data_IF_339548584319
#
_entry.id   IF_339548584319
#
_cell.length_a   1.000
_cell.length_b   1.000
_cell.length_c   1.000
_cell.angle_alpha   90.00
_cell.angle_beta   90.00
_cell.angle_gamma   90.00
#
_symmetry.space_group_name_H-M   'P 1'
#
loop_
_entity.id
_entity.type
_entity.pdbx_description
1 polymer ?
#
# COMPACT_ATOMS: atom_id res chain seq x y z
N UNK A 1 32.28 18.31 7.60
CA UNK A 1 31.51 18.60 7.02
C UNK A 1 30.72 20.64 7.73
N UNK A 2 30.69 20.11 8.80
CA UNK A 2 29.19 20.78 9.63
C UNK A 2 30.11 22.18 10.39
N UNK A 3 31.65 21.81 10.92
CA UNK A 3 32.81 22.69 10.88
C UNK A 3 32.95 23.74 9.62
N UNK A 4 33.29 23.13 8.43
CA UNK A 4 33.51 24.07 7.80
C UNK A 4 32.17 24.82 6.76
N UNK A 5 30.90 24.38 7.30
CA UNK A 5 29.90 25.23 6.65
C UNK A 5 29.73 26.30 7.94
N UNK A 6 30.17 26.23 9.06
CA UNK A 6 30.37 27.20 9.82
C UNK A 6 30.89 28.49 9.51
N UNK A 7 32.26 27.73 9.35
CA UNK A 7 33.55 28.74 8.86
C UNK A 7 33.27 29.52 7.19
N UNK A 8 32.12 29.26 6.71
CA UNK A 8 31.54 29.61 5.38
C UNK A 8 30.78 30.69 5.48
N UNK A 9 29.67 30.97 6.61
CA UNK A 9 28.72 31.45 7.00
C UNK A 9 28.93 32.94 7.63
N UNK A 10 30.73 32.71 8.46
CA UNK A 10 31.65 33.82 8.55
C UNK A 10 33.01 34.01 8.05
N UNK A 11 32.90 33.48 6.82
CA UNK A 11 34.14 34.15 6.01
C UNK A 11 33.97 34.94 4.68
N UNK A 12 34.46 36.01 4.52
CA UNK A 12 33.97 37.34 3.83
C UNK A 12 35.07 37.64 2.54
N UNK A 13 36.12 36.50 2.73
CA UNK A 13 37.27 36.35 1.22
C UNK A 13 36.80 35.25 0.56
N UNK A 14 36.48 36.08 -1.07
CA UNK A 14 35.69 35.22 -1.76
C UNK A 14 36.37 33.94 -2.36
N UNK A 15 37.95 34.21 -2.91
CA UNK A 15 38.61 32.64 -2.98
C UNK A 15 38.66 32.37 -1.80
N UNK A 16 38.80 32.02 -0.56
CA UNK A 16 38.49 31.11 0.71
C UNK A 16 37.01 30.94 0.48
N UNK A 17 36.30 31.71 0.01
CA UNK A 17 34.58 30.83 0.54
C UNK A 17 34.41 30.18 -0.83
N UNK A 18 35.50 30.31 -2.11
CA UNK A 18 35.13 29.41 -3.11
C UNK A 18 35.79 27.68 -2.62
N UNK A 19 37.21 28.04 -2.37
CA UNK A 19 37.51 26.79 -1.89
C UNK A 19 36.78 25.90 -1.03
N UNK A 20 35.93 26.98 0.52
CA UNK A 20 35.62 26.15 1.18
C UNK A 20 34.06 25.37 0.70
N UNK A 21 33.08 25.96 -0.24
CA UNK A 21 32.54 25.43 -0.89
C UNK A 21 32.74 24.08 -1.97
N UNK A 22 34.14 24.07 -2.16
CA UNK A 22 34.14 23.08 -3.28
C UNK A 22 34.77 22.26 -2.42
N UNK A 23 35.58 21.64 -1.11
CA UNK A 23 35.73 21.02 0.01
C UNK A 23 34.40 20.74 0.22
N UNK A 24 33.39 21.36 0.54
CA UNK A 24 32.03 20.77 0.76
C UNK A 24 31.36 20.14 0.34
N UNK A 25 31.34 20.46 -0.99
CA UNK A 25 30.75 19.54 -2.08
C UNK A 25 31.43 18.39 -2.48
N UNK A 26 32.90 18.37 -1.83
CA UNK A 26 33.83 16.60 -1.97
C UNK A 26 33.42 15.72 -1.11
N UNK A 27 33.05 16.50 0.01
CA UNK A 27 32.50 15.71 1.46
C UNK A 27 31.09 15.02 1.23
N UNK A 28 30.63 15.90 0.15
CA UNK A 28 28.61 15.49 0.19
C UNK A 28 29.03 14.48 -0.86
N UNK A 29 29.69 14.66 -2.14
CA UNK A 29 29.92 13.69 -3.26
C UNK A 29 30.50 12.23 -2.31
N UNK A 30 31.47 12.28 -1.34
CA UNK A 30 31.88 10.90 -0.56
C UNK A 30 30.77 10.60 0.42
N UNK A 31 30.08 11.68 1.26
CA UNK A 31 28.85 10.97 2.05
C UNK A 31 27.81 10.22 1.42
N UNK A 32 27.65 10.64 0.15
CA UNK A 32 26.68 10.01 -1.45
C UNK A 32 26.94 8.59 -1.32
N UNK A 33 28.12 8.85 -1.81
CA UNK A 33 28.89 7.02 -1.44
C UNK A 33 28.91 5.93 -0.30
N UNK A 34 29.02 6.23 0.78
CA UNK A 34 29.05 5.59 1.69
C UNK A 34 27.58 5.33 1.84
N UNK A 35 27.48 4.17 2.43
CA UNK A 35 26.51 3.43 3.17
C UNK A 35 25.85 4.21 4.57
N UNK A 36 24.18 4.62 3.89
CA UNK A 36 23.91 5.20 5.54
C UNK A 36 24.12 4.30 7.27
N UNK A 37 24.21 2.78 6.16
CA UNK A 37 24.04 1.84 8.07
C UNK A 37 25.25 1.37 7.21
N UNK A 38 25.74 0.55 8.48
CA UNK A 38 26.67 -0.62 8.10
C UNK A 38 25.88 -1.71 8.00
N UNK A 39 26.28 -2.66 6.70
CA UNK A 39 24.87 -3.73 6.26
C UNK A 39 25.57 -4.41 7.10
N UNK A 40 26.77 -4.51 7.39
CA UNK A 40 27.01 -6.42 8.06
C UNK A 40 27.92 -5.94 9.21
N UNK A 41 26.75 -5.54 10.02
CA UNK A 41 27.14 -5.56 11.56
C UNK A 41 26.90 -6.88 12.51
N UNK A 42 27.71 -7.31 12.60
CA UNK A 42 27.44 -8.95 13.17
C UNK A 42 26.92 -8.92 14.67
N UNK A 43 26.99 -7.51 15.23
CA UNK A 43 26.41 -7.72 16.49
C UNK A 43 25.44 -7.12 16.46
N UNK A 44 24.83 -6.89 15.95
CA UNK A 44 23.28 -6.25 15.79
C UNK A 44 22.51 -7.13 15.38
N UNK A 45 21.71 -7.44 16.67
CA UNK A 45 20.74 -8.56 16.40
C UNK A 45 19.48 -7.91 17.23
N UNK A 46 18.52 -8.21 16.20
CA UNK A 46 17.04 -7.21 16.62
C UNK A 46 15.56 -8.22 15.94
N UNK A 47 14.70 -8.50 16.78
CA UNK A 47 13.60 -8.97 16.26
C UNK A 47 12.32 -7.81 16.72
N UNK A 48 11.29 -8.24 16.06
CA UNK A 48 10.26 -7.54 15.98
C UNK A 48 8.72 -8.56 15.83
N UNK A 49 8.05 -8.45 16.44
CA UNK A 49 6.78 -9.57 15.93
C UNK A 49 5.91 -8.72 16.09
N UNK A 50 4.76 -9.18 15.34
CA UNK A 50 3.57 -8.59 15.04
C UNK A 50 1.92 -9.74 15.22
N UNK A 51 1.03 -9.70 15.70
CA UNK A 51 0.08 -10.83 15.67
C UNK A 51 -1.54 -9.88 15.41
N UNK A 52 -2.35 -11.03 14.43
CA UNK A 52 -3.50 -9.95 14.49
C UNK A 52 -3.68 -11.57 14.05
N UNK A 53 -5.18 -12.00 15.19
CA UNK A 53 -5.53 -13.16 15.76
C UNK A 53 -4.41 -14.46 15.20
N UNK A 54 -5.09 -15.42 14.51
CA UNK A 54 -3.94 -16.47 14.16
C UNK A 54 -2.76 -16.59 13.71
N UNK A 55 -2.74 -15.22 12.59
CA UNK A 55 -1.92 -14.88 11.53
C UNK A 55 -0.69 -13.92 12.38
N UNK A 56 0.36 -14.58 12.13
CA UNK A 56 1.71 -13.83 12.66
C UNK A 56 2.63 -13.19 12.07
N UNK A 57 3.57 -12.28 12.06
CA UNK A 57 4.71 -11.80 11.32
C UNK A 57 6.04 -11.74 12.54
N UNK A 58 6.99 -12.18 12.04
CA UNK A 58 8.38 -11.92 12.71
C UNK A 58 9.54 -11.46 11.56
N UNK A 59 9.95 -10.05 12.20
CA UNK A 59 11.01 -9.88 11.34
C UNK A 59 12.32 -9.72 11.99
N UNK A 60 13.05 -10.35 11.99
CA UNK A 60 14.47 -10.56 12.56
C UNK A 60 15.68 -9.35 11.69
N UNK A 61 16.54 -8.94 12.46
CA UNK A 61 18.25 -8.72 12.14
C UNK A 61 19.06 -10.18 12.20
N UNK A 62 19.41 -10.49 11.43
CA UNK A 62 20.24 -11.67 11.73
C UNK A 62 20.39 -12.76 10.94
N UNK A 63 21.08 -14.19 11.13
CA UNK A 63 21.33 -14.99 9.67
C UNK A 63 19.98 -15.66 9.40
N UNK A 64 20.08 -16.31 8.28
CA UNK A 64 18.81 -17.53 7.63
C UNK A 64 19.05 -18.78 8.71
N UNK A 65 20.05 -18.67 9.21
CA UNK A 65 20.61 -19.99 10.47
C UNK A 65 19.49 -19.55 11.47
N UNK A 66 19.77 -18.41 12.09
CA UNK A 66 19.23 -17.84 13.62
C UNK A 66 17.40 -17.77 13.24
N UNK A 67 17.56 -17.49 11.55
CA UNK A 67 15.67 -17.65 11.16
C UNK A 67 14.73 -19.01 11.62
N UNK A 68 16.15 -20.04 10.66
CA UNK A 68 15.50 -20.87 11.26
C UNK A 68 15.51 -21.92 12.59
N UNK A 69 16.03 -21.31 13.44
CA UNK A 69 16.20 -21.89 14.92
C UNK A 69 14.73 -21.24 15.77
N UNK A 70 14.97 -19.91 15.11
CA UNK A 70 13.41 -19.03 16.06
C UNK A 70 12.30 -19.58 15.24
N UNK A 71 12.20 -20.52 13.94
CA UNK A 71 11.06 -21.44 13.91
C UNK A 71 10.94 -22.94 13.75
N UNK A 72 12.26 -23.37 14.61
CA UNK A 72 11.96 -24.54 15.07
C UNK A 72 11.45 -24.18 16.70
N UNK A 73 12.32 -23.24 17.41
CA UNK A 73 11.48 -22.63 18.43
C UNK A 73 10.32 -22.48 18.60
N UNK A 74 9.56 -21.85 18.30
CA UNK A 74 8.34 -21.35 17.63
C UNK A 74 7.35 -22.56 17.44
N UNK A 75 8.19 -23.65 16.27
CA UNK A 75 7.04 -24.92 16.09
C UNK A 75 7.35 -25.85 17.03
N UNK A 76 7.96 -25.82 18.12
CA UNK A 76 8.10 -26.61 19.14
C UNK A 76 7.32 -26.36 20.57
N UNK A 77 7.42 -25.19 20.72
CA UNK A 77 6.96 -24.08 21.62
C UNK A 77 5.01 -24.23 21.69
N UNK A 78 4.28 -24.06 20.39
CA UNK A 78 3.20 -24.38 19.85
C UNK A 78 2.41 -25.50 19.70
N UNK A 79 3.70 -26.40 19.70
CA UNK A 79 3.12 -28.02 19.93
C UNK A 79 3.05 -28.40 20.90
N UNK A 80 4.20 -27.91 22.14
CA UNK A 80 4.09 -28.72 23.57
C UNK A 80 3.59 -27.78 24.37
N UNK A 81 3.18 -26.79 24.62
CA UNK A 81 2.32 -26.00 25.24
C UNK A 81 1.37 -25.61 24.65
N UNK A 82 0.47 -25.23 23.54
CA UNK A 82 -0.44 -24.85 22.79
C UNK A 82 -1.55 -25.94 22.49
N UNK A 83 -0.43 -27.39 22.34
CA UNK A 83 -1.32 -28.57 21.49
C UNK A 83 -1.85 -27.73 20.05
N UNK A 84 -0.78 -27.17 19.21
CA UNK A 84 -0.96 -26.25 17.89
C UNK A 84 -0.06 -27.01 17.29
N UNK A 85 -0.44 -27.12 15.78
CA UNK A 85 0.55 -27.37 14.67
C UNK A 85 0.62 -26.16 13.83
N UNK A 86 1.79 -25.56 14.07
CA UNK A 86 1.85 -24.57 12.60
C UNK A 86 1.56 -24.91 11.21
N UNK A 87 1.40 -24.51 10.13
CA UNK A 87 1.29 -25.22 8.97
C UNK A 87 2.40 -24.83 8.21
N UNK A 88 3.18 -25.99 7.70
CA UNK A 88 4.28 -25.85 6.85
C UNK A 88 4.67 -25.02 5.49
N UNK A 89 3.64 -25.38 4.93
CA UNK A 89 3.25 -24.28 3.42
C UNK A 89 3.10 -23.22 4.00
N UNK A 90 2.50 -22.16 4.96
CA UNK A 90 2.44 -21.42 5.07
C UNK A 90 3.41 -20.22 6.14
N UNK A 91 4.20 -21.15 6.83
CA UNK A 91 4.50 -20.66 7.87
C UNK A 91 6.46 -20.48 6.73
N UNK A 92 7.03 -19.62 6.41
CA UNK A 92 7.81 -19.44 5.13
C UNK A 92 8.76 -18.64 6.07
N UNK A 93 10.39 -18.69 5.83
CA UNK A 93 11.62 -17.81 5.82
C UNK A 93 11.56 -17.14 4.84
N UNK A 94 11.49 -16.00 4.32
CA UNK A 94 11.44 -14.86 3.57
C UNK A 94 11.90 -13.74 3.42
N UNK A 95 13.51 -13.63 3.13
CA UNK A 95 14.57 -12.58 2.86
C UNK A 95 13.87 -11.25 2.66
N UNK A 96 14.06 -9.67 3.29
CA UNK A 96 13.75 -9.09 3.56
C UNK A 96 13.04 -8.19 2.17
N UNK A 97 14.12 -8.58 1.49
CA UNK A 97 13.69 -7.39 0.31
C UNK A 97 13.21 -8.25 -0.63
N UNK A 98 12.79 -9.67 -0.21
CA UNK A 98 11.18 -10.18 -1.28
C UNK A 98 9.76 -9.65 -0.67
N UNK A 99 8.76 -10.28 -0.92
CA UNK A 99 7.68 -10.10 -0.31
C UNK A 99 7.09 -11.09 0.50
N UNK A 100 7.09 -10.63 1.97
CA UNK A 100 6.18 -11.69 2.29
C UNK A 100 5.06 -11.15 2.55
N UNK A 101 3.96 -12.20 2.33
CA UNK A 101 2.77 -11.66 2.35
C UNK A 101 1.80 -11.95 3.74
N UNK A 102 1.10 -10.54 4.68
CA UNK A 102 0.56 -11.02 5.49
C UNK A 102 -0.69 -9.86 5.60
N UNK A 103 -1.73 -10.27 6.00
CA UNK A 103 -2.95 -9.55 5.97
C UNK A 103 -3.31 -9.04 4.77
N UNK A 104 -3.16 -9.93 3.41
CA UNK A 104 -3.82 -9.20 2.32
C UNK A 104 -2.59 -8.36 1.62
N UNK A 105 -1.46 -7.64 1.98
CA UNK A 105 -0.70 -6.97 1.67
C UNK A 105 0.91 -7.91 1.42
N UNK A 106 1.91 -7.16 0.61
CA UNK A 106 3.21 -7.42 0.32
C UNK A 106 3.70 -6.81 1.16
N UNK A 107 5.23 -7.60 2.37
CA UNK A 107 5.76 -6.23 3.04
C UNK A 107 7.33 -6.82 2.45
N UNK A 108 8.04 -5.64 2.32
CA UNK A 108 9.07 -5.62 1.61
C UNK A 108 10.04 -4.77 2.54
N UNK A 109 11.28 -5.00 2.55
CA UNK A 109 12.40 -3.54 3.30
C UNK A 109 12.90 -3.17 2.03
N UNK A 110 12.39 -1.69 2.21
CA UNK A 110 13.16 -0.97 0.59
C UNK A 110 14.81 -1.26 0.73
N UNK A 111 15.77 -1.73 -0.50
CA UNK A 111 16.85 -1.59 -0.88
C UNK A 111 17.19 -0.95 -1.95
N UNK A 112 17.43 0.11 -2.21
CA UNK A 112 17.56 0.85 -3.29
C UNK A 112 18.70 1.92 -3.13
N UNK A 113 19.66 1.86 -4.49
CA UNK A 113 20.53 2.86 -4.83
C UNK A 113 20.30 3.97 -5.46
N UNK A 114 18.80 4.22 -5.72
CA UNK A 114 18.44 5.62 -6.44
C UNK A 114 18.57 6.65 -5.78
N UNK A 115 18.60 7.65 -6.53
CA UNK A 115 18.73 8.73 -6.20
C UNK A 115 17.37 9.48 -6.29
N UNK A 116 16.53 10.79 -5.44
CA UNK A 116 15.45 11.54 -5.96
C UNK A 116 15.75 12.92 -5.54
N UNK A 117 14.97 13.55 -6.63
CA UNK A 117 14.96 15.48 -6.37
C UNK A 117 14.03 15.61 -5.33
N UNK A 118 14.51 16.27 -3.97
CA UNK A 118 13.35 16.88 -3.11
C UNK A 118 12.76 18.09 -3.93
N UNK A 119 11.73 18.54 -3.04
CA UNK A 119 11.05 19.84 -3.15
C UNK A 119 11.71 20.98 -4.03
N UNK A 120 13.04 20.82 -3.07
CA UNK A 120 14.10 22.03 -3.54
C UNK A 120 14.95 21.74 -4.62
N UNK A 121 15.27 20.55 -5.33
CA UNK A 121 15.31 20.30 -6.61
C UNK A 121 17.34 19.18 -6.05
N UNK A 122 16.98 19.60 -4.81
CA UNK A 122 18.07 18.98 -4.28
C UNK A 122 18.13 17.22 -4.44
N UNK A 123 19.29 16.44 -4.97
CA UNK A 123 19.50 15.30 -5.33
C UNK A 123 19.89 14.77 -3.80
N UNK A 124 18.58 13.86 -3.41
CA UNK A 124 18.80 13.23 -2.00
C UNK A 124 18.67 11.34 -2.61
N UNK A 125 19.39 10.47 -1.37
CA UNK A 125 19.17 9.06 -1.76
C UNK A 125 17.62 8.99 -1.34
N UNK A 126 17.18 7.96 -1.93
CA UNK A 126 15.63 7.23 -1.74
C UNK A 126 16.57 6.56 -0.05
N UNK A 127 15.37 6.40 1.14
CA UNK A 127 15.63 5.97 2.32
C UNK A 127 15.77 4.79 2.33
N UNK A 128 16.85 4.05 2.63
CA UNK A 128 16.57 2.66 2.71
C UNK A 128 16.41 1.57 3.41
N UNK A 129 16.32 0.88 3.87
CA UNK A 129 15.63 -0.30 4.94
C UNK A 129 14.55 -0.54 5.79
N UNK A 130 13.79 0.97 5.05
CA UNK A 130 12.20 1.15 5.62
C UNK A 130 11.26 0.43 4.90
N UNK A 131 10.34 -0.31 6.13
CA UNK A 131 9.57 -1.59 5.64
C UNK A 131 7.95 -0.44 4.73
N UNK A 132 8.23 -1.41 3.46
CA UNK A 132 7.09 -0.81 3.04
C UNK A 132 6.20 -1.82 2.35
N UNK A 133 4.68 -1.33 2.75
CA UNK A 133 3.57 -2.37 2.31
C UNK A 133 3.28 -2.20 1.27
N UNK A 134 2.47 -2.81 0.06
CA UNK A 134 2.67 -3.39 -1.22
C UNK A 134 1.47 -3.90 -0.95
N UNK A 135 0.16 -2.93 -1.75
CA UNK A 135 -1.23 -3.72 -2.00
C UNK A 135 -0.59 -4.62 -3.51
N UNK A 136 -0.79 -5.97 -3.34
CA UNK A 136 -0.28 -6.86 -4.98
C UNK A 136 -1.82 -6.82 -6.04
N UNK A 137 -0.72 -6.96 -7.45
CA UNK A 137 -1.78 -7.00 -8.54
C UNK A 137 -2.49 -7.62 -8.42
N UNK A 138 -2.26 -9.10 -8.11
CA UNK A 138 -3.25 -10.14 -7.87
C UNK A 138 -4.45 -10.04 -7.05
N UNK A 139 -4.22 -9.44 -5.91
CA UNK A 139 -5.50 -9.02 -4.76
C UNK A 139 -6.32 -8.17 -5.85
N UNK A 140 -5.78 -7.27 -6.41
CA UNK A 140 -6.73 -6.03 -7.63
C UNK A 140 -7.39 -6.60 -8.59
N UNK A 141 -6.73 -7.60 -8.68
CA UNK A 141 -7.22 -8.67 -10.61
C UNK A 141 -7.87 -8.98 -9.83
N UNK A 142 -8.18 -10.01 -8.76
CA UNK A 142 -9.09 -11.53 -8.09
C UNK A 142 -10.15 -10.25 -8.07
N UNK A 143 -9.88 -9.26 -7.00
CA UNK A 143 -11.18 -8.59 -6.39
C UNK A 143 -12.26 -8.03 -7.31
N UNK A 144 -11.68 -7.62 -8.92
CA UNK A 144 -12.28 -6.84 -9.80
C UNK A 144 -12.88 -8.24 -10.76
N UNK A 145 -12.46 -9.03 -11.15
CA UNK A 145 -13.22 -10.58 -10.92
C UNK A 145 -14.38 -10.93 -9.97
N UNK A 146 -14.36 -11.00 -8.79
CA UNK A 146 -14.88 -11.28 -7.75
C UNK A 146 -16.55 -10.56 -7.99
N UNK A 147 -15.84 -9.09 -8.10
CA UNK A 147 -16.78 -8.09 -8.35
C UNK A 147 -17.71 -7.88 -9.99
N UNK A 148 -17.22 -9.04 -10.21
CA UNK A 148 -17.70 -9.73 -12.02
C UNK A 148 -17.63 -8.03 -12.54
N UNK A 149 -16.35 -7.32 -12.27
CA UNK A 149 -16.37 -5.73 -12.93
C UNK A 149 -15.52 -5.93 -14.29
N UNK A 150 -14.77 -7.27 -14.49
CA UNK A 150 -13.69 -7.11 -15.19
C UNK A 150 -13.61 -8.83 -16.15
N UNK A 151 -12.81 -8.37 -17.12
CA UNK A 151 -12.52 -9.60 -18.05
C UNK A 151 -11.30 -9.69 -18.31
N UNK A 152 -10.40 -10.79 -18.23
CA UNK A 152 -9.06 -10.70 -18.56
C UNK A 152 -9.17 -11.13 -20.49
N UNK A 153 -8.45 -10.31 -20.90
CA UNK A 153 -8.28 -10.97 -22.46
C UNK A 153 -6.77 -11.41 -22.82
N UNK A 154 -6.33 -12.43 -22.72
CA UNK A 154 -5.01 -12.45 -23.48
C UNK A 154 -4.38 -12.13 -24.90
N UNK A 155 -3.46 -10.72 -24.82
CA UNK A 155 -2.90 -10.28 -26.40
C UNK A 155 -1.70 -10.60 -26.32
N UNK A 156 -1.00 -10.74 -27.11
CA UNK A 156 0.41 -11.35 -27.74
C UNK A 156 0.67 -11.91 -26.47
N UNK A 157 1.03 -12.80 -25.51
CA UNK A 157 1.38 -13.16 -24.10
C UNK A 157 1.24 -12.08 -22.49
N UNK A 158 0.60 -11.22 -23.08
CA UNK A 158 -0.26 -10.31 -22.18
C UNK A 158 -1.28 -9.79 -21.44
N UNK A 159 -1.47 -10.22 -20.51
CA UNK A 159 -2.99 -9.86 -19.64
C UNK A 159 -3.14 -8.38 -20.07
N UNK A 160 -4.69 -8.28 -20.93
CA UNK A 160 -4.87 -7.05 -21.07
C UNK A 160 -6.49 -7.30 -20.32
N UNK A 161 -6.91 -6.40 -18.76
CA UNK A 161 -7.67 -5.97 -18.17
C UNK A 161 -9.18 -5.30 -19.02
N UNK A 162 -10.25 -5.37 -18.97
CA UNK A 162 -11.23 -5.04 -19.87
C UNK A 162 -12.66 -4.61 -19.14
N UNK A 163 -13.04 -3.63 -18.49
CA UNK A 163 -14.07 -3.43 -17.93
C UNK A 163 -15.57 -4.37 -18.89
N UNK A 164 -15.80 -5.35 -17.90
CA UNK A 164 -17.39 -5.53 -18.45
C UNK A 164 -18.70 -4.99 -16.84
N UNK A 165 -19.90 -4.99 -18.07
CA UNK A 165 -20.94 -4.73 -17.31
C UNK A 165 -21.64 -6.01 -16.65
N UNK A 166 -22.05 -5.40 -15.29
CA UNK A 166 -23.03 -6.45 -14.43
C UNK A 166 -24.30 -6.82 -14.98
N UNK A 167 -24.47 -7.43 -15.52
CA UNK A 167 -26.05 -7.95 -16.11
C UNK A 167 -26.76 -8.17 -14.77
N UNK A 168 -26.33 -8.44 -13.60
CA UNK A 168 -27.34 -8.95 -12.55
C UNK A 168 -27.91 -7.80 -12.10
N UNK A 169 -27.40 -6.38 -12.59
CA UNK A 169 -27.74 -5.10 -11.89
C UNK A 169 -28.97 -4.71 -12.77
N UNK A 170 -28.89 -5.25 -13.73
CA UNK A 170 -30.31 -4.89 -14.77
C UNK A 170 -31.42 -4.04 -14.03
N UNK A 171 -31.77 -5.31 -13.53
CA UNK A 171 -33.05 -4.90 -12.80
C UNK A 171 -32.90 -3.49 -10.93
N UNK A 172 -31.87 -3.65 -11.00
CA UNK A 172 -31.56 -2.39 -10.12
C UNK A 172 -31.43 -0.85 -10.70
N UNK A 173 -32.17 0.16 -9.80
CA UNK A 173 -32.44 1.39 -10.38
C UNK A 173 -30.47 1.53 -10.82
N UNK A 174 -30.73 2.58 -11.59
CA UNK A 174 -29.40 3.65 -11.96
C UNK A 174 -28.75 4.32 -10.65
N UNK A 175 -29.32 4.64 -9.71
CA UNK A 175 -28.86 5.31 -8.29
C UNK A 175 -28.23 4.02 -7.55
N UNK A 176 -29.04 3.23 -7.76
CA UNK A 176 -28.77 2.47 -6.92
C UNK A 176 -27.60 1.75 -7.21
N UNK A 177 -27.18 1.10 -8.82
CA UNK A 177 -26.12 0.69 -9.35
C UNK A 177 -24.62 1.43 -8.86
N UNK A 178 -24.59 3.07 -9.00
CA UNK A 178 -24.08 4.00 -8.37
C UNK A 178 -23.62 3.25 -6.97
N UNK A 179 -24.62 3.45 -6.10
CA UNK A 179 -24.51 3.10 -4.65
C UNK A 179 -23.38 1.88 -4.10
N UNK A 180 -23.46 0.67 -5.47
CA UNK A 180 -22.77 -0.52 -4.83
C UNK A 180 -21.41 -0.02 -5.14
N UNK A 181 -21.57 0.60 -6.62
CA UNK A 181 -20.21 0.66 -7.12
C UNK A 181 -19.14 1.94 -6.33
N UNK A 182 -19.69 2.69 -5.33
CA UNK A 182 -19.26 3.32 -4.39
C UNK A 182 -18.78 2.67 -3.40
N UNK A 183 -19.67 2.16 -2.89
CA UNK A 183 -19.59 0.83 -1.47
C UNK A 183 -18.08 -0.41 -2.04
N UNK A 184 -18.33 -0.68 -2.87
CA UNK A 184 -17.02 -1.61 -3.24
C UNK A 184 -15.80 -0.58 -3.09
N UNK A 185 -15.85 0.05 -3.68
CA UNK A 185 -14.94 1.38 -4.16
C UNK A 185 -13.81 1.65 -2.97
N UNK A 186 -15.04 2.04 -2.30
CA UNK A 186 -14.73 2.75 -0.62
C UNK A 186 -14.11 1.95 -0.10
N UNK A 187 -14.51 0.81 0.48
CA UNK A 187 -14.71 -0.64 1.11
C UNK A 187 -12.51 -1.23 0.71
N UNK A 188 -12.57 -1.53 -0.47
CA UNK A 188 -11.61 -1.88 -1.07
C UNK A 188 -10.49 -0.79 -0.87
N UNK A 189 -10.48 0.61 -1.68
CA UNK A 189 -9.52 1.48 -1.09
C UNK A 189 -8.78 1.85 0.41
N UNK A 190 -10.06 2.27 1.20
CA UNK A 190 -10.40 2.23 2.73
C UNK A 190 -9.38 0.89 3.22
N UNK A 191 -9.21 -0.33 3.12
CA UNK A 191 -8.36 -1.32 3.41
C UNK A 191 -7.48 -0.78 3.33
N UNK A 192 -7.00 -1.07 1.40
CA UNK A 192 -5.28 -0.88 1.39
C UNK A 192 -5.10 0.82 1.21
N UNK A 193 -5.50 1.67 1.35
CA UNK A 193 -5.23 3.41 1.92
C UNK A 193 -3.54 3.42 1.98
N UNK A 194 -3.17 2.54 2.95
CA UNK A 194 -2.22 2.82 3.96
C UNK A 194 -0.75 2.34 3.14
N UNK A 195 -0.84 1.43 2.08
CA UNK A 195 0.21 0.67 0.92
C UNK A 195 0.79 2.03 0.01
N UNK A 196 2.12 1.61 -0.05
CA UNK A 196 2.69 2.61 -0.63
C UNK A 196 2.54 2.89 -1.84
N UNK A 197 2.09 1.87 -2.93
CA UNK A 197 1.49 1.89 -4.15
C UNK A 197 -0.13 1.85 -4.50
N UNK A 198 -0.73 2.23 -3.64
CA UNK A 198 -1.99 2.27 -3.22
C UNK A 198 -2.74 3.34 -4.58
N UNK A 199 -1.99 4.46 -4.59
CA UNK A 199 -2.35 5.23 -5.69
C UNK A 199 -2.58 5.28 -7.04
N UNK A 200 -1.82 4.09 -7.43
CA UNK A 200 -1.21 3.00 -8.49
C UNK A 200 -2.18 2.04 -9.58
N UNK A 201 -2.20 1.53 -8.15
CA UNK A 201 -3.13 0.12 -8.24
C UNK A 201 -4.85 0.81 -7.84
N UNK A 202 -5.14 1.70 -6.88
CA UNK A 202 -6.12 1.82 -6.93
C UNK A 202 -6.88 3.09 -8.29
N UNK A 203 -6.08 3.37 -8.92
CA UNK A 203 -6.13 3.91 -10.03
C UNK A 203 -7.05 3.19 -10.79
N UNK A 204 -6.35 2.49 -11.67
CA UNK A 204 -6.53 1.29 -12.79
C UNK A 204 -7.67 0.22 -11.66
N UNK A 205 -8.00 0.10 -10.54
CA UNK A 205 -8.92 -0.30 -9.70
C UNK A 205 -10.05 0.41 -10.24
N UNK A 206 -10.21 1.60 -9.66
CA UNK A 206 -11.45 3.08 -10.00
C UNK A 206 -11.57 2.64 -11.21
N UNK A 207 -10.64 2.69 -12.43
CA UNK A 207 -10.87 3.02 -13.40
C UNK A 207 -11.45 1.70 -14.58
N UNK A 208 -11.54 0.57 -13.87
CA UNK A 208 -12.19 -0.38 -14.39
C UNK A 208 -13.47 -0.33 -13.60
N UNK A 209 -13.97 0.25 -12.41
CA UNK A 209 -14.76 0.18 -11.71
C UNK A 209 -16.10 0.69 -12.47
N UNK A 210 -15.35 2.25 -12.74
CA UNK A 210 -15.96 3.14 -13.69
C UNK A 210 -16.72 2.61 -14.79
N UNK A 211 -15.90 2.28 -15.86
CA UNK A 211 -16.43 2.09 -17.23
C UNK A 211 -16.91 0.70 -17.09
N UNK A 212 -16.76 0.03 -16.21
CA UNK A 212 -17.97 -1.16 -15.95
C UNK A 212 -19.04 -1.10 -15.12
N UNK A 213 -19.56 0.24 -14.54
CA UNK A 213 -20.47 0.74 -14.20
C UNK A 213 -21.31 1.66 -15.02
N UNK A 214 -20.51 2.04 -16.18
CA UNK A 214 -21.17 3.14 -17.47
C UNK A 214 -21.29 1.67 -17.77
N UNK A 215 -21.13 0.74 -18.49
CA UNK A 215 -21.30 -0.63 -19.04
C UNK A 215 -22.73 -1.08 -18.66
N UNK A 216 -22.85 -1.42 -17.09
CA UNK A 216 -24.03 -1.76 -16.50
C UNK A 216 -24.94 -0.95 -17.05
N UNK A 217 -24.91 0.83 -16.68
CA UNK A 217 -26.19 1.41 -16.74
C UNK A 217 -26.21 1.37 -18.47
N UNK A 218 -25.58 1.80 -19.00
CA UNK A 218 -25.77 1.30 -20.34
C UNK A 218 -26.75 0.02 -21.19
N UNK A 219 -25.92 -0.94 -20.72
CA UNK A 219 -26.99 -2.36 -21.02
C UNK A 219 -28.71 -2.06 -20.49
N UNK A 220 -28.45 -1.29 -19.42
CA UNK A 220 -29.57 -1.28 -18.81
C UNK A 220 -30.58 -0.46 -19.48
N UNK A 221 -30.12 0.64 -19.70
CA UNK A 221 -31.02 1.67 -21.20
C UNK A 221 -30.66 1.65 -21.93
N UNK A 222 -30.41 0.14 -22.82
CA UNK A 222 -29.95 -0.05 -23.97
C UNK A 222 -29.40 1.17 -24.94
N UNK A 223 -28.25 1.40 -24.28
CA UNK A 223 -27.78 2.63 -24.71
C UNK A 223 -26.30 2.92 -25.13
N UNK A 224 -25.54 3.17 -25.14
CA UNK A 224 -23.73 3.02 -25.67
C UNK A 224 -23.30 4.08 -23.81
N UNK A 225 -21.81 3.95 -24.12
CA UNK A 225 -21.47 4.26 -23.04
C UNK A 225 -21.07 5.84 -22.78
N UNK A 226 -20.68 6.09 -24.56
CA UNK A 226 -20.67 7.82 -24.49
C UNK A 226 -22.04 8.78 -24.28
N UNK A 227 -23.59 7.61 -24.85
CA UNK A 227 -24.73 8.41 -24.77
C UNK A 227 -24.82 8.80 -23.00
N UNK A 228 -24.62 7.53 -22.22
CA UNK A 228 -24.87 7.46 -20.71
C UNK A 228 -23.93 8.71 -20.25
N UNK A 229 -22.00 8.67 -20.43
CA UNK A 229 -21.48 9.74 -19.95
C UNK A 229 -21.99 11.27 -20.35
N UNK A 230 -22.44 10.91 -21.14
CA UNK A 230 -23.31 12.65 -21.38
C UNK A 230 -24.47 12.97 -21.11
N UNK A 231 -25.20 11.98 -20.70
CA UNK A 231 -26.42 12.41 -20.05
C UNK A 231 -26.01 12.51 -18.70
N UNK A 232 -25.44 12.05 -18.18
CA UNK A 232 -25.22 11.86 -16.38
C UNK A 232 -24.10 12.78 -16.00
N UNK A 233 -23.01 13.38 -17.20
CA UNK A 233 -21.85 13.89 -16.47
C UNK A 233 -22.13 15.54 -15.96
N UNK A 234 -22.20 16.10 -14.97
CA UNK A 234 -22.22 17.87 -14.11
C UNK A 234 -21.14 17.61 -13.96
N UNK A 235 -20.60 18.62 -14.25
CA UNK A 235 -18.91 19.52 -13.63
C UNK A 235 -17.62 18.55 -13.11
N UNK A 236 -17.56 17.79 -14.41
CA UNK A 236 -16.67 16.45 -14.26
C UNK A 236 -16.94 15.44 -13.57
N UNK A 237 -18.19 15.15 -12.82
CA UNK A 237 -18.81 14.25 -11.94
C UNK A 237 -19.36 13.48 -12.82
N UNK A 238 -19.92 11.83 -12.47
CA UNK A 238 -20.76 11.11 -12.88
C UNK A 238 -22.06 11.69 -11.50
N UNK A 239 -23.36 11.98 -12.16
CA UNK A 239 -24.21 12.56 -11.00
C UNK A 239 -25.71 11.49 -11.80
N UNK A 240 -26.04 11.14 -10.43
CA UNK A 240 -27.40 11.14 -10.98
C UNK A 240 -28.73 11.26 -10.04
N UNK A 241 -29.36 11.93 -10.61
CA UNK A 241 -30.61 12.35 -9.85
C UNK A 241 -31.84 11.61 -9.55
N UNK A 242 -32.44 11.76 -8.51
CA UNK A 242 -33.68 10.66 -8.43
C UNK A 242 -34.34 11.09 -7.60
N UNK A 243 -35.66 10.56 -7.53
CA UNK A 243 -36.70 11.23 -5.78
C UNK A 243 -36.83 10.15 -4.89
N UNK A 244 -36.57 10.15 -3.87
CA UNK A 244 -36.62 8.97 -2.75
C UNK A 244 -37.95 8.53 -2.51
N UNK A 245 -38.23 7.96 -1.62
CA UNK A 245 -39.66 7.47 -1.38
C UNK A 245 -40.32 8.05 -0.50
N UNK A 246 -39.55 9.62 0.29
CA UNK A 246 -40.50 10.63 1.11
C UNK A 246 -40.35 11.95 -0.12
N UNK A 247 -40.80 11.45 -1.48
CA UNK A 247 -40.71 12.39 -2.63
C UNK A 247 -39.32 13.95 -2.68
N UNK A 248 -38.60 13.43 -2.01
CA UNK A 248 -37.19 14.59 -2.04
C UNK A 248 -36.35 14.14 -3.09
N UNK A 249 -36.18 14.86 -3.91
CA UNK A 249 -35.11 14.93 -4.88
C UNK A 249 -34.18 14.60 -3.87
N UNK A 250 -32.57 13.86 -4.24
CA UNK A 250 -31.52 13.67 -4.02
C UNK A 250 -30.65 13.15 -5.40
N UNK A 251 -29.46 13.25 -4.93
CA UNK A 251 -28.22 13.30 -6.20
C UNK A 251 -27.63 12.20 -5.78
N UNK A 252 -26.60 11.18 -6.99
CA UNK A 252 -25.91 10.03 -6.39
C UNK A 252 -24.87 10.02 -7.19
N UNK A 253 -23.58 10.73 -6.60
CA UNK A 253 -22.37 10.96 -7.01
C UNK A 253 -21.43 9.92 -7.13
N UNK A 254 -21.26 9.57 -8.34
CA UNK A 254 -19.93 8.53 -8.35
C UNK A 254 -18.63 8.40 -7.83
N UNK A 255 -17.88 7.48 -7.09
CA UNK A 255 -16.39 8.07 -6.37
C UNK A 255 -15.80 8.87 -7.30
N UNK A 256 -15.36 10.09 -6.59
CA UNK A 256 -14.80 11.21 -7.05
C UNK A 256 -13.40 11.60 -6.07
N UNK A 257 -13.43 10.65 -5.19
CA UNK A 257 -12.46 11.47 -3.57
C UNK A 257 -10.83 10.99 -4.37
N UNK A 258 -10.64 10.26 -5.19
CA UNK A 258 -9.40 9.67 -5.48
C UNK A 258 -8.48 8.54 -4.60
N UNK A 259 -7.60 8.42 -5.30
CA UNK A 259 -6.72 7.81 -4.12
C UNK A 259 -5.19 7.76 -3.89
N UNK A 260 -5.72 8.55 -3.08
CA UNK A 260 -4.51 9.29 -2.16
C UNK A 260 -3.89 8.00 -1.05
N UNK A 261 -2.44 8.22 -0.72
CA UNK A 261 -1.98 7.01 0.53
C UNK A 261 -2.45 7.95 1.57
N UNK A 262 -2.70 7.07 2.46
CA UNK A 262 -3.32 7.62 3.94
C UNK A 262 -1.84 6.90 4.62
N UNK A 263 -2.05 8.18 5.52
CA UNK A 263 -0.83 7.60 6.89
C UNK A 263 -1.44 6.77 7.86
N UNK A 264 -1.12 5.75 8.46
CA UNK A 264 -1.49 4.48 9.25
C UNK A 264 -1.42 5.76 10.75
N UNK A 265 -2.75 5.12 10.94
CA UNK A 265 -3.09 5.56 12.49
C UNK A 265 -2.45 4.72 13.17
N UNK A 266 -2.30 5.03 14.57
CA UNK A 266 -0.87 3.78 15.08
C UNK A 266 -1.95 3.91 16.55
N UNK A 267 -2.76 4.07 16.76
CA UNK A 267 -3.49 3.98 17.93
C UNK A 267 -3.16 2.47 18.58
N UNK A 268 -2.83 1.57 18.18
CA UNK A 268 -2.76 0.58 18.85
C UNK A 268 -2.02 0.56 20.08
N UNK A 269 -2.28 0.73 21.12
CA UNK A 269 -1.91 0.17 22.02
C UNK A 269 -1.69 -1.21 22.13
N UNK A 270 -1.22 -1.96 21.26
CA UNK A 270 -1.35 -3.33 21.15
C UNK A 270 -0.23 -4.17 22.23
N UNK A 271 1.15 -2.84 22.48
CA UNK A 271 2.00 -3.85 23.31
C UNK A 271 1.75 -3.46 24.75
N UNK A 272 0.61 -3.30 25.20
CA UNK A 272 0.63 -3.10 27.00
C UNK A 272 0.65 -4.60 27.13
N UNK A 273 1.20 -5.26 27.62
CA UNK A 273 1.70 -6.52 28.02
C UNK A 273 0.45 -6.65 29.36
N UNK A 274 -0.56 -8.18 29.63
CA UNK A 274 -1.52 -7.86 30.11
C UNK A 274 -1.07 -7.89 31.51
N UNK A 275 -1.47 -7.16 32.48
CA UNK A 275 -0.54 -7.03 33.65
C UNK A 275 -1.10 -8.59 34.49
N UNK A 276 0.32 -9.05 34.68
CA UNK A 276 -0.20 -10.62 34.81
C UNK A 276 -0.87 -10.49 36.66
N UNK A 277 -1.44 -9.63 36.86
CA UNK A 277 -1.51 -9.74 38.27
C UNK A 277 -3.24 -9.94 38.51
N UNK A 278 -3.50 -9.79 37.03
CA UNK A 278 -4.87 -10.16 36.55
C UNK A 278 -5.21 -11.68 36.29
N UNK A 279 -4.39 -12.63 36.53
CA UNK A 279 -4.99 -14.17 35.97
C UNK A 279 -6.04 -14.03 36.90
N UNK A 280 -7.35 -14.43 36.75
CA UNK A 280 -8.06 -15.24 37.57
C UNK A 280 -7.36 -16.26 38.28
N UNK A 281 -7.27 -16.32 39.81
CA UNK A 281 -6.77 -17.58 40.56
C UNK A 281 -7.90 -18.55 40.54
N UNK A 282 -6.96 -19.94 39.49
CA UNK A 282 -7.81 -21.18 39.17
C UNK A 282 -8.40 -21.67 40.58
#
# INVERSE_FOLDING_TARGET
KNKLEKKLKSETDTKVRKDLIDKIKGYYRQMQQMPCVMEMDEEYRRLKYVRYADDFLIGVVGSHEECGQIKANITQFMKDKLKLELSAEKTLITQAQEKAKFLGYEITVRNSKATKRDKNGVLKRMFNRKVVLLLPREVVKNKLIDYKAMRVIQTNGKEDWKPKARSYMMNCKPEDIVAQFNKEIRGFYNYYSIANNVSTLCKRFGYIMEYSMYKSIAKKQSSSVRKIKKKYSKDKDFVISYTDAKGQCKCRVFYNEGFKRKDAQCDAKCDIMPNTNFLPAS
#
